data_IF_759157291117
#
_entry.id   IF_759157291117
#
_cell.length_a   1.000
_cell.length_b   1.000
_cell.length_c   1.000
_cell.angle_alpha   90.00
_cell.angle_beta   90.00
_cell.angle_gamma   90.00
#
_symmetry.space_group_name_H-M   'P 1'
#
loop_
_entity.id
_entity.type
_entity.pdbx_description
1 polymer ?
#
# COMPACT_ATOMS: atom_id res chain seq x y z
N UNK A 1 -25.70 18.09 10.13
CA UNK A 1 -25.28 16.45 9.74
C UNK A 1 -25.20 16.45 8.26
N UNK A 2 -24.01 15.40 7.67
CA UNK A 2 -23.61 14.71 6.79
C UNK A 2 -24.28 13.24 6.89
N UNK A 3 -25.46 12.89 6.13
CA UNK A 3 -25.97 11.59 5.84
C UNK A 3 -24.96 10.77 4.88
N UNK A 4 -24.26 9.79 4.75
CA UNK A 4 -23.47 9.50 3.72
C UNK A 4 -24.16 8.46 3.24
N UNK A 5 -24.30 7.65 1.99
CA UNK A 5 -24.86 6.75 1.54
C UNK A 5 -24.05 5.73 1.43
N UNK A 6 -24.51 4.69 1.89
CA UNK A 6 -23.97 3.26 1.71
C UNK A 6 -24.49 2.39 1.07
N UNK A 7 -24.64 1.69 -0.14
CA UNK A 7 -25.59 1.07 -1.15
C UNK A 7 -25.04 -0.66 -0.98
N UNK A 8 -25.82 -1.43 -0.42
CA UNK A 8 -25.61 -2.70 -0.25
C UNK A 8 -27.15 -3.91 0.63
N UNK A 9 -26.74 -4.79 -0.10
CA UNK A 9 -28.22 -5.47 -0.05
C UNK A 9 -28.09 -6.25 1.69
N UNK A 10 -28.91 -6.33 2.42
CA UNK A 10 -28.89 -7.21 4.14
C UNK A 10 -29.77 -7.81 3.95
N UNK A 11 -30.25 -9.21 4.90
CA UNK A 11 -30.91 -10.20 5.15
C UNK A 11 -30.79 -10.18 6.76
N UNK A 12 -31.92 -9.69 7.71
CA UNK A 12 -32.56 -9.91 8.70
C UNK A 12 -31.98 -8.73 9.72
N UNK A 13 -32.79 -8.29 10.45
CA UNK A 13 -32.67 -7.42 11.59
C UNK A 13 -33.16 -7.68 13.05
N UNK A 14 -32.14 -7.67 13.95
CA UNK A 14 -32.87 -6.95 15.36
C UNK A 14 -32.40 -6.08 15.81
N UNK A 15 -33.19 -4.99 15.73
CA UNK A 15 -33.24 -3.39 16.41
C UNK A 15 -33.61 -3.47 18.20
N UNK A 16 -32.89 -2.93 18.89
CA UNK A 16 -33.51 -2.21 19.58
C UNK A 16 -33.71 -1.03 19.88
N UNK A 17 -35.47 -0.83 19.85
CA UNK A 17 -36.00 -0.22 19.76
C UNK A 17 -36.03 1.27 20.88
N UNK A 18 -36.41 2.57 20.56
CA UNK A 18 -36.96 3.63 21.26
C UNK A 18 -38.16 3.67 21.42
N UNK A 19 -38.83 4.05 22.54
CA UNK A 19 -40.07 3.90 22.76
C UNK A 19 -40.37 5.04 22.33
N UNK A 20 -41.53 5.43 22.01
CA UNK A 20 -42.67 6.78 21.47
C UNK A 20 -42.60 7.23 22.94
N UNK A 21 -41.98 8.60 23.79
CA UNK A 21 -42.04 9.38 24.44
C UNK A 21 -43.59 9.55 24.91
N UNK A 22 -44.43 8.79 25.43
CA UNK A 22 -45.46 9.00 26.21
C UNK A 22 -45.71 9.34 27.54
N UNK A 23 -45.87 10.91 27.74
CA UNK A 23 -46.03 11.43 29.30
C UNK A 23 -47.41 11.00 29.41
N UNK A 24 -47.62 9.88 30.54
CA UNK A 24 -48.61 9.70 31.18
C UNK A 24 -48.86 8.28 31.45
N UNK A 25 -48.39 7.73 33.17
CA UNK A 25 -47.79 6.43 33.37
C UNK A 25 -49.35 5.47 33.37
N UNK A 26 -49.70 4.39 32.62
CA UNK A 26 -50.39 3.20 32.99
C UNK A 26 -50.21 1.83 33.00
N UNK A 27 -50.50 1.39 33.77
CA UNK A 27 -50.15 -0.24 33.69
C UNK A 27 -49.68 -0.79 32.88
N UNK A 28 -48.89 -2.06 33.05
CA UNK A 28 -48.19 -3.20 32.14
C UNK A 28 -49.00 -3.92 32.43
N UNK A 29 -49.62 -4.71 31.31
CA UNK A 29 -50.19 -6.02 30.87
C UNK A 29 -48.55 -7.00 30.35
N UNK A 30 -49.08 -8.25 31.16
CA UNK A 30 -47.90 -9.57 31.25
C UNK A 30 -48.12 -10.24 29.83
N UNK A 31 -47.43 -10.71 29.26
CA UNK A 31 -48.02 -11.24 27.76
C UNK A 31 -47.98 -10.65 26.43
N UNK A 32 -47.02 -10.49 25.53
CA UNK A 32 -47.15 -10.26 24.27
C UNK A 32 -45.84 -10.55 23.59
N UNK A 33 -46.30 -11.29 22.47
CA UNK A 33 -45.28 -11.84 21.57
C UNK A 33 -44.73 -10.88 20.90
N UNK A 34 -43.07 -10.62 20.39
CA UNK A 34 -42.41 -9.52 20.11
C UNK A 34 -42.65 -9.26 18.38
N UNK A 35 -44.10 -8.68 18.66
CA UNK A 35 -44.78 -7.73 17.66
C UNK A 35 -43.07 -7.25 16.67
N UNK A 36 -43.75 -7.55 15.26
CA UNK A 36 -42.70 -6.96 14.44
C UNK A 36 -42.86 -5.65 14.20
N UNK A 37 -42.00 -4.31 14.69
CA UNK A 37 -42.17 -3.00 14.57
C UNK A 37 -42.51 -2.38 14.02
N UNK A 38 -43.71 -1.86 13.71
CA UNK A 38 -44.52 -0.63 12.85
C UNK A 38 -43.32 0.59 13.02
N UNK A 39 -42.42 1.02 11.93
CA UNK A 39 -42.01 2.22 11.31
C UNK A 39 -42.80 3.29 11.13
N UNK A 40 -42.32 4.19 11.10
CA UNK A 40 -42.90 5.28 10.93
C UNK A 40 -42.98 5.43 9.40
N UNK A 41 -43.99 6.46 9.49
CA UNK A 41 -44.20 7.00 7.69
C UNK A 41 -43.03 7.51 7.16
N UNK A 42 -42.45 7.82 6.16
CA UNK A 42 -41.49 8.66 5.78
C UNK A 42 -41.15 8.52 4.06
N UNK A 43 -41.68 9.53 3.44
CA UNK A 43 -41.42 10.09 1.87
C UNK A 43 -40.34 9.42 1.21
N UNK A 44 -39.37 9.52 2.24
CA UNK A 44 -37.42 9.88 1.60
C UNK A 44 -36.72 9.27 2.67
N UNK A 45 -35.36 8.60 2.27
CA UNK A 45 -34.66 8.53 3.18
C UNK A 45 -33.81 9.59 3.50
N UNK A 46 -33.91 11.51 2.91
CA UNK A 46 -34.18 12.39 4.06
C UNK A 46 -35.02 12.32 4.97
N UNK A 47 -36.15 12.15 4.73
CA UNK A 47 -37.18 12.22 6.18
C UNK A 47 -36.49 11.33 7.33
N UNK A 48 -36.54 9.82 6.61
CA UNK A 48 -35.71 9.12 7.99
C UNK A 48 -34.04 9.94 8.54
N UNK A 49 -33.25 10.60 7.83
CA UNK A 49 -32.73 11.16 8.79
C UNK A 49 -33.14 12.54 9.28
N UNK A 50 -33.90 13.53 8.86
CA UNK A 50 -34.54 14.44 9.07
C UNK A 50 -35.02 14.02 10.82
N UNK A 51 -35.98 12.67 10.81
CA UNK A 51 -37.16 12.36 12.11
C UNK A 51 -35.30 11.50 13.08
N UNK A 52 -34.55 10.91 12.24
CA UNK A 52 -33.80 10.44 13.17
C UNK A 52 -32.51 11.86 14.25
N UNK A 53 -32.09 13.05 13.46
CA UNK A 53 -31.91 13.90 14.02
C UNK A 53 -32.45 14.74 15.24
N UNK A 54 -33.87 14.78 15.34
CA UNK A 54 -34.50 15.61 16.12
C UNK A 54 -34.97 14.57 17.50
N UNK A 55 -34.60 13.05 17.49
CA UNK A 55 -35.01 12.23 18.37
C UNK A 55 -33.97 11.71 19.41
N UNK A 56 -33.67 11.98 20.05
CA UNK A 56 -32.82 11.77 21.51
C UNK A 56 -32.63 10.18 21.43
N UNK A 57 -31.25 9.99 20.95
CA UNK A 57 -30.85 8.62 21.26
C UNK A 57 -31.17 7.31 19.63
N UNK A 58 -31.32 8.51 19.05
CA UNK A 58 -31.15 7.94 17.68
C UNK A 58 -30.14 7.93 16.92
N UNK A 59 -29.42 7.09 16.21
CA UNK A 59 -27.98 7.03 16.05
C UNK A 59 -27.60 6.23 14.57
N UNK A 60 -28.72 5.30 13.90
CA UNK A 60 -28.67 5.02 12.69
C UNK A 60 -30.12 4.84 12.74
N UNK A 61 -30.14 4.71 11.11
CA UNK A 61 -31.48 4.33 10.58
C UNK A 61 -31.68 3.55 9.43
N UNK A 62 -32.52 3.04 9.31
CA UNK A 62 -33.17 2.04 7.97
C UNK A 62 -34.57 2.19 7.08
N UNK A 63 -34.41 3.15 5.87
CA UNK A 63 -35.71 3.16 4.91
C UNK A 63 -36.02 1.73 4.02
N UNK A 64 -36.81 1.42 4.26
CA UNK A 64 -37.72 0.95 3.38
C UNK A 64 -38.57 1.15 2.22
N UNK A 65 -37.93 1.89 0.93
CA UNK A 65 -38.90 2.23 0.17
C UNK A 65 -39.65 1.70 -0.39
N UNK A 66 -39.95 0.27 -0.40
CA UNK A 66 -41.32 -0.43 -0.81
C UNK A 66 -42.49 -0.20 0.31
N UNK A 67 -41.97 0.33 1.67
CA UNK A 67 -42.68 0.53 2.31
C UNK A 67 -43.60 2.02 2.61
N UNK A 68 -42.48 2.94 2.61
CA UNK A 68 -42.66 4.39 2.66
C UNK A 68 -42.07 4.32 4.41
N UNK A 69 -41.57 3.58 4.90
CA UNK A 69 -41.23 3.71 6.37
C UNK A 69 -39.34 3.93 7.10
N UNK A 70 -39.47 4.33 7.79
CA UNK A 70 -38.24 4.80 8.52
C UNK A 70 -38.20 3.66 9.62
N UNK A 71 -37.35 2.85 10.34
CA UNK A 71 -37.18 1.93 11.21
C UNK A 71 -35.35 2.93 11.99
N UNK A 72 -36.02 3.40 13.11
CA UNK A 72 -34.81 3.97 14.17
C UNK A 72 -34.17 3.80 15.20
N UNK A 73 -32.64 3.37 15.45
CA UNK A 73 -32.38 2.59 16.64
C UNK A 73 -31.08 3.19 16.71
N UNK A 74 -30.39 2.38 18.28
CA UNK A 74 -29.37 3.34 18.84
C UNK A 74 -28.20 2.54 18.74
N UNK A 75 -27.47 2.76 18.43
CA UNK A 75 -26.16 1.71 18.27
C UNK A 75 -25.26 1.92 19.30
N UNK A 76 -25.36 1.01 20.51
CA UNK A 76 -24.68 1.25 22.05
C UNK A 76 -23.47 0.62 21.81
N UNK A 77 -22.72 -0.09 21.15
CA UNK A 77 -21.44 -0.53 21.03
C UNK A 77 -20.75 -0.20 19.80
N UNK A 78 -19.15 -0.05 19.93
CA UNK A 78 -18.51 0.77 18.71
C UNK A 78 -18.63 0.25 17.29
N UNK A 79 -19.01 1.09 16.33
CA UNK A 79 -19.84 1.34 15.02
C UNK A 79 -19.61 0.33 14.28
N UNK A 80 -18.45 -0.81 14.51
CA UNK A 80 -18.37 -2.21 13.45
C UNK A 80 -19.28 -3.43 14.05
N UNK A 81 -19.64 -3.18 15.43
CA UNK A 81 -20.62 -4.57 16.14
C UNK A 81 -21.73 -4.88 15.24
N UNK A 82 -22.63 -3.23 15.00
CA UNK A 82 -23.71 -3.11 14.42
C UNK A 82 -23.95 -3.59 12.59
N UNK A 83 -22.97 -3.87 11.80
CA UNK A 83 -22.57 -4.25 10.15
C UNK A 83 -22.44 -5.85 10.69
N UNK A 84 -21.15 -6.12 11.57
CA UNK A 84 -21.19 -7.51 11.89
C UNK A 84 -22.51 -8.72 12.29
N UNK A 85 -23.05 -8.17 13.30
CA UNK A 85 -24.63 -8.64 13.69
C UNK A 85 -25.18 -8.39 12.45
N UNK A 86 -25.11 -7.79 11.52
CA UNK A 86 -26.45 -7.91 10.46
C UNK A 86 -26.05 -8.90 9.18
N UNK A 87 -24.56 -9.91 9.34
CA UNK A 87 -24.69 -10.65 8.68
C UNK A 87 -24.56 -12.24 9.39
N UNK A 88 -24.71 -12.25 10.54
CA UNK A 88 -24.53 -13.34 11.06
C UNK A 88 -25.52 -14.37 11.80
N UNK A 89 -26.75 -14.24 11.10
CA UNK A 89 -28.06 -15.07 11.47
C UNK A 89 -29.00 -15.71 10.41
N UNK A 90 -28.42 -16.75 9.70
CA UNK A 90 -29.22 -17.72 9.34
C UNK A 90 -30.80 -17.96 10.13
N UNK A 91 -31.74 -18.51 9.91
CA UNK A 91 -32.77 -18.83 10.27
C UNK A 91 -33.92 -18.01 11.03
N UNK A 92 -35.00 -17.72 9.41
CA UNK A 92 -36.23 -18.14 9.46
C UNK A 92 -36.19 -17.13 8.26
N UNK A 93 -36.99 -18.13 7.10
CA UNK A 93 -37.85 -17.48 6.00
C UNK A 93 -38.70 -16.52 6.24
N UNK A 94 -38.91 -15.36 5.29
CA UNK A 94 -40.59 -14.96 5.49
C UNK A 94 -39.81 -13.80 4.21
N UNK A 95 -40.19 -13.90 2.96
CA UNK A 95 -39.65 -12.92 1.98
C UNK A 95 -39.53 -11.33 2.42
N UNK A 96 -38.34 -10.82 1.76
CA UNK A 96 -37.84 -9.48 1.79
C UNK A 96 -37.95 -9.09 0.25
N UNK A 97 -38.43 -8.14 -0.15
CA UNK A 97 -38.22 -7.58 -1.56
C UNK A 97 -36.43 -6.35 -1.77
N UNK A 98 -36.02 -6.64 -2.58
CA UNK A 98 -34.98 -5.88 -2.75
C UNK A 98 -34.65 -4.55 -2.95
N UNK A 99 -34.24 -3.39 -2.22
CA UNK A 99 -34.50 -2.49 -1.74
C UNK A 99 -34.32 -1.43 -0.77
N UNK A 100 -33.50 -2.38 0.28
CA UNK A 100 -33.13 -1.63 1.78
C UNK A 100 -32.05 -0.65 1.44
N UNK A 101 -32.35 0.06 1.79
CA UNK A 101 -31.01 0.98 1.90
C UNK A 101 -30.29 1.63 3.59
N UNK A 102 -29.46 1.18 4.47
CA UNK A 102 -28.86 1.67 5.29
C UNK A 102 -27.99 2.66 5.48
N UNK A 103 -28.14 3.83 6.01
CA UNK A 103 -27.02 5.02 6.18
C UNK A 103 -27.28 5.42 7.91
N UNK A 104 -25.74 5.83 7.96
CA UNK A 104 -25.56 5.79 9.31
C UNK A 104 -25.53 7.27 9.03
N UNK A 105 -26.19 8.12 10.43
CA UNK A 105 -26.15 9.02 10.55
C UNK A 105 -24.87 9.20 11.66
N UNK A 106 -23.53 10.94 10.73
CA UNK A 106 -22.53 11.58 11.49
C UNK A 106 -22.95 12.29 12.42
N UNK A 107 -23.15 12.25 13.72
CA UNK A 107 -23.84 13.35 14.59
C UNK A 107 -22.54 14.50 15.00
N UNK A 108 -22.75 15.47 14.75
CA UNK A 108 -21.54 16.94 14.25
C UNK A 108 -22.14 17.56 16.22
N UNK A 109 -21.71 16.75 16.93
CA UNK A 109 -22.43 17.96 18.08
C UNK A 109 -20.89 17.87 19.35
N UNK A 110 -20.06 19.08 19.22
CA UNK A 110 -19.09 19.75 19.73
C UNK A 110 -20.17 20.26 21.23
N UNK A 111 -20.79 19.86 21.78
CA UNK A 111 -20.82 20.46 23.07
C UNK A 111 -21.37 19.80 24.31
N UNK A 112 -20.58 18.63 24.25
CA UNK A 112 -20.37 17.89 25.76
C UNK A 112 -19.32 18.20 26.15
N UNK A 113 -20.05 18.78 27.40
CA UNK A 113 -19.50 18.63 29.09
C UNK A 113 -17.95 17.93 29.21
N UNK A 114 -17.34 18.52 30.30
CA UNK A 114 -15.84 19.12 30.53
C UNK A 114 -14.95 17.57 30.27
N UNK A 115 -15.81 16.68 30.78
CA UNK A 115 -15.81 14.81 30.56
C UNK A 115 -15.31 14.77 29.01
N UNK A 116 -16.02 14.63 28.15
CA UNK A 116 -16.25 14.67 27.03
C UNK A 116 -14.25 15.19 26.29
N UNK A 117 -14.27 16.41 26.45
CA UNK A 117 -13.09 17.12 26.37
C UNK A 117 -11.82 16.45 26.76
N UNK A 118 -11.52 15.79 28.24
CA UNK A 118 -10.82 15.12 28.72
C UNK A 118 -10.57 13.63 28.20
N UNK A 119 -11.31 12.99 27.20
CA UNK A 119 -11.78 12.14 26.60
C UNK A 119 -11.32 12.33 25.22
N UNK A 120 -11.25 13.42 24.51
CA UNK A 120 -10.83 14.10 23.39
C UNK A 120 -9.37 13.74 23.42
N UNK A 121 -8.86 14.92 24.23
CA UNK A 121 -7.49 14.94 24.65
C UNK A 121 -6.68 13.76 25.07
N UNK A 122 -7.59 12.98 25.78
CA UNK A 122 -7.05 11.72 26.37
C UNK A 122 -6.41 10.56 25.26
N UNK A 123 -7.63 10.52 24.06
CA UNK A 123 -7.63 9.96 23.16
C UNK A 123 -6.63 10.49 21.58
N UNK A 124 -6.20 11.79 21.59
CA UNK A 124 -5.33 12.33 20.98
C UNK A 124 -3.94 11.74 21.51
N UNK A 125 -4.11 12.20 22.99
CA UNK A 125 -2.46 11.96 23.57
C UNK A 125 -1.75 10.58 23.49
N UNK A 126 -3.32 9.41 23.88
CA UNK A 126 -2.81 8.14 23.03
C UNK A 126 -2.70 7.63 21.83
N UNK A 127 -3.15 8.46 20.90
CA UNK A 127 -2.77 8.34 19.83
C UNK A 127 -1.37 8.65 18.80
N UNK A 128 -0.95 10.00 19.43
CA UNK A 128 0.11 10.37 20.10
C UNK A 128 1.46 9.49 20.35
N UNK A 129 1.16 8.80 21.24
CA UNK A 129 2.00 7.67 22.01
C UNK A 129 2.32 6.35 21.18
N UNK A 130 1.00 5.62 20.77
CA UNK A 130 0.57 4.84 19.95
C UNK A 130 1.31 4.83 18.74
N UNK A 131 1.64 5.98 18.06
CA UNK A 131 2.44 6.52 16.26
C UNK A 131 3.91 6.37 17.33
N UNK A 132 3.59 7.34 18.05
CA UNK A 132 5.59 7.18 18.90
C UNK A 132 6.03 5.80 18.95
N UNK A 133 4.87 4.79 19.39
CA UNK A 133 5.20 2.93 19.47
C UNK A 133 5.61 2.41 18.20
N UNK A 134 4.93 2.83 17.02
CA UNK A 134 5.15 2.03 16.06
C UNK A 134 6.31 2.45 15.00
N UNK A 135 6.53 4.30 15.29
CA UNK A 135 7.66 4.65 14.48
C UNK A 135 7.02 4.66 13.30
N UNK A 136 7.87 5.44 12.32
CA UNK A 136 7.38 6.17 11.11
C UNK A 136 8.37 4.88 9.22
N UNK A 137 7.91 4.91 8.70
CA UNK A 137 7.74 4.35 7.64
C UNK A 137 8.03 5.36 6.40
N UNK A 138 9.13 4.64 5.35
CA UNK A 138 9.42 5.63 4.62
C UNK A 138 9.21 4.81 3.29
N UNK A 139 8.66 4.92 2.50
CA UNK A 139 8.21 4.62 0.94
C UNK A 139 8.75 5.17 0.05
N UNK A 140 10.08 4.63 -0.71
CA UNK A 140 10.50 5.24 -2.04
C UNK A 140 10.76 4.81 -3.49
N UNK A 141 9.80 5.23 -4.05
CA UNK A 141 9.70 4.89 -5.43
C UNK A 141 10.24 5.70 -6.35
N UNK A 142 11.06 4.75 -7.29
CA UNK A 142 12.29 5.21 -7.95
C UNK A 142 11.96 4.74 -9.78
N UNK A 143 12.17 5.15 -10.29
CA UNK A 143 11.95 4.69 -11.90
C UNK A 143 11.73 5.96 -13.08
N UNK A 144 11.03 5.71 -14.22
CA UNK A 144 10.27 6.16 -14.85
C UNK A 144 8.69 6.76 -15.24
N UNK A 145 8.56 7.86 -15.55
CA UNK A 145 7.20 8.35 -15.13
C UNK A 145 6.07 7.71 -16.06
N UNK A 146 6.74 7.62 -17.17
CA UNK A 146 5.78 6.62 -18.40
C UNK A 146 5.63 4.99 -17.58
N UNK A 147 6.54 4.53 -16.85
CA UNK A 147 6.48 3.15 -16.32
C UNK A 147 5.33 2.60 -15.38
N UNK A 148 5.04 3.90 -14.53
CA UNK A 148 4.69 3.93 -13.26
C UNK A 148 2.81 2.95 -13.26
N UNK A 149 3.12 1.94 -12.37
CA UNK A 149 1.71 1.16 -11.94
C UNK A 149 1.67 1.93 -10.04
N UNK A 150 1.12 2.77 -9.98
CA UNK A 150 1.11 3.91 -8.56
C UNK A 150 -0.22 3.24 -8.14
N UNK A 151 -1.20 2.70 -9.05
CA UNK A 151 -2.37 2.56 -8.58
C UNK A 151 -2.79 1.48 -7.72
N UNK A 152 -1.85 0.44 -7.22
CA UNK A 152 -1.91 -0.44 -6.14
C UNK A 152 -1.44 -0.12 -4.95
N UNK A 153 -0.32 0.65 -5.31
CA UNK A 153 0.26 1.18 -3.64
C UNK A 153 -0.11 1.57 -2.66
N UNK A 154 -1.19 2.89 -2.68
CA UNK A 154 -2.25 3.48 -1.44
C UNK A 154 -2.70 2.00 -0.99
N UNK A 155 -3.73 1.35 -1.66
CA UNK A 155 -4.34 0.45 -0.89
C UNK A 155 -3.37 -0.75 -0.22
N UNK A 156 -2.56 -1.11 -1.40
CA UNK A 156 -1.75 -2.64 -0.89
C UNK A 156 -0.72 -2.20 0.61
N UNK A 157 0.03 -0.53 0.08
CA UNK A 157 0.85 -0.54 1.01
C UNK A 157 1.02 0.36 2.33
N UNK A 158 0.21 1.54 1.33
CA UNK A 158 -0.13 2.84 2.27
C UNK A 158 -1.10 2.82 3.41
N UNK A 159 -2.01 2.68 2.98
CA UNK A 159 -3.54 2.40 4.14
C UNK A 159 -2.63 1.57 4.94
N UNK A 160 -2.45 -0.11 5.18
CA UNK A 160 -2.60 -1.32 5.79
C UNK A 160 -1.07 -0.46 6.48
N UNK A 161 -0.43 0.48 6.31
CA UNK A 161 0.97 0.63 7.02
C UNK A 161 0.63 1.47 7.98
N UNK A 162 -0.38 2.56 7.71
CA UNK A 162 -1.07 3.35 8.37
C UNK A 162 -1.91 2.62 9.82
N UNK A 163 -2.70 1.95 8.94
CA UNK A 163 -3.65 1.14 9.76
C UNK A 163 -2.86 -0.02 11.14
N UNK A 164 -1.70 -0.15 10.42
CA UNK A 164 -0.54 -0.76 11.44
C UNK A 164 0.32 0.38 12.63
N UNK A 165 -0.46 1.71 12.74
CA UNK A 165 0.34 2.52 13.54
C UNK A 165 1.60 3.29 12.95
N UNK A 166 1.87 2.89 12.06
CA UNK A 166 2.92 3.86 11.20
C UNK A 166 2.78 5.16 10.81
N UNK A 167 3.01 6.22 10.76
CA UNK A 167 3.32 7.31 9.75
C UNK A 167 4.42 6.87 8.13
N UNK A 168 3.36 6.84 7.76
CA UNK A 168 3.56 6.78 6.20
C UNK A 168 4.40 8.00 4.91
N UNK A 169 5.39 7.99 5.11
CA UNK A 169 6.15 9.19 4.20
C UNK A 169 6.67 8.77 2.71
N UNK A 170 6.03 9.18 1.60
CA UNK A 170 6.51 8.67 0.39
C UNK A 170 7.55 9.85 -0.48
N UNK A 171 8.76 9.36 -1.02
CA UNK A 171 9.56 9.63 -1.59
C UNK A 171 9.80 9.15 -3.01
N UNK A 172 10.07 10.12 -4.15
CA UNK A 172 10.44 9.18 -5.36
C UNK A 172 11.27 10.09 -6.16
N UNK A 173 11.84 9.28 -7.47
CA UNK A 173 12.27 9.72 -8.43
C UNK A 173 11.83 8.88 -9.70
N UNK A 174 11.36 10.36 -10.30
CA UNK A 174 10.68 9.69 -11.39
C UNK A 174 11.25 10.37 -12.27
N UNK A 175 12.18 9.39 -13.51
CA UNK A 175 12.79 10.15 -14.91
C UNK A 175 11.88 10.79 -15.70
N UNK A 176 11.65 12.03 -16.35
CA UNK A 176 10.87 12.46 -17.30
C UNK A 176 11.67 12.65 -18.78
N UNK A 177 12.89 12.05 -18.58
CA UNK A 177 13.18 12.13 -20.12
C UNK A 177 12.66 11.21 -21.15
N UNK A 178 13.00 11.39 -22.11
CA UNK A 178 12.80 10.31 -23.24
C UNK A 178 13.22 8.89 -23.07
N UNK A 179 12.62 7.41 -23.39
CA UNK A 179 12.80 6.20 -23.45
C UNK A 179 12.89 5.75 -24.78
N UNK A 180 12.26 6.03 -25.64
CA UNK A 180 12.48 5.89 -26.94
C UNK A 180 13.72 4.80 -27.36
N UNK A 181 15.04 5.83 -27.02
CA UNK A 181 15.88 4.80 -27.66
C UNK A 181 16.11 3.43 -27.03
N UNK A 182 16.01 3.28 -25.28
CA UNK A 182 15.89 2.16 -24.46
C UNK A 182 15.01 0.65 -24.83
N UNK A 183 14.34 1.44 -25.47
CA UNK A 183 13.22 0.36 -26.02
C UNK A 183 12.75 0.14 -27.50
N UNK A 184 13.83 0.42 -27.90
CA UNK A 184 14.17 0.72 -29.65
C UNK A 184 12.97 1.13 -30.70
N UNK A 185 12.42 2.33 -29.77
CA UNK A 185 11.13 3.04 -30.61
C UNK A 185 9.63 2.09 -29.92
N UNK A 186 10.07 1.49 -29.29
CA UNK A 186 8.64 0.55 -28.48
C UNK A 186 8.53 2.02 -27.32
N UNK A 187 7.18 2.21 -27.12
CA UNK A 187 6.81 3.03 -25.68
C UNK A 187 7.06 2.24 -24.42
N UNK A 188 7.71 2.61 -23.90
CA UNK A 188 7.71 2.09 -22.26
C UNK A 188 5.99 1.37 -22.08
N UNK A 189 5.66 0.53 -21.55
CA UNK A 189 4.51 0.36 -20.70
C UNK A 189 4.20 0.46 -19.28
N UNK A 190 3.61 1.46 -19.48
CA UNK A 190 3.07 1.79 -17.58
C UNK A 190 1.47 2.09 -17.43
N UNK A 191 0.85 2.76 -16.75
CA UNK A 191 -0.57 2.86 -16.28
C UNK A 191 -0.84 3.85 -17.19
N UNK A 192 -1.53 4.38 -18.55
CA UNK A 192 -2.07 5.24 -19.44
C UNK A 192 -2.83 6.17 -18.86
N UNK A 193 -3.10 6.44 -17.99
CA UNK A 193 -3.64 7.23 -17.06
C UNK A 193 -2.61 8.10 -16.38
N UNK A 194 -1.41 7.34 -16.29
CA UNK A 194 -0.01 8.45 -15.29
C UNK A 194 0.60 8.88 -16.64
N UNK A 195 0.63 8.28 -17.43
CA UNK A 195 1.72 8.65 -18.67
C UNK A 195 1.30 9.91 -19.45
N UNK A 196 -0.39 9.96 -19.17
CA UNK A 196 -0.22 11.54 -19.88
C UNK A 196 -0.61 11.93 -19.08
N UNK A 197 -0.13 12.28 -18.01
CA UNK A 197 -0.29 14.02 -17.21
C UNK A 197 0.90 14.40 -17.87
N UNK A 198 0.69 15.70 -17.50
CA UNK A 198 2.02 16.36 -17.22
C UNK A 198 2.92 16.20 -15.52
N UNK A 199 3.91 16.52 -15.53
CA UNK A 199 4.40 16.41 -14.67
C UNK A 199 3.95 16.64 -13.04
N UNK A 200 3.01 17.94 -13.11
CA UNK A 200 2.35 18.45 -12.06
C UNK A 200 1.42 17.94 -11.26
N UNK A 201 0.55 17.63 -12.86
CA UNK A 201 -0.73 16.78 -12.42
C UNK A 201 -0.66 15.11 -12.13
N UNK A 202 0.56 14.53 -12.44
CA UNK A 202 1.19 13.21 -11.83
C UNK A 202 1.24 13.70 -10.26
N UNK A 203 1.96 14.79 -9.76
CA UNK A 203 2.65 15.05 -9.19
C UNK A 203 1.26 15.07 -7.65
N UNK A 204 0.75 16.28 -8.20
CA UNK A 204 -0.96 15.92 -7.12
C UNK A 204 -1.54 15.12 -7.05
N UNK A 205 -1.81 14.26 -8.48
CA UNK A 205 -2.63 12.82 -8.80
C UNK A 205 -1.89 11.92 -7.60
N UNK A 206 -0.55 11.79 -7.18
CA UNK A 206 0.13 10.87 -6.70
C UNK A 206 -0.18 11.67 -4.82
N UNK A 207 -0.03 12.78 -5.08
CA UNK A 207 -0.14 13.63 -3.56
C UNK A 207 -1.43 13.14 -3.02
N UNK A 208 -2.82 13.01 -3.98
CA UNK A 208 -4.26 13.20 -3.49
C UNK A 208 -3.96 11.61 -3.14
N UNK A 209 -3.71 10.39 -3.69
CA UNK A 209 -3.69 9.33 -3.38
C UNK A 209 -3.37 8.63 -2.55
N UNK A 210 -2.04 9.30 -2.27
CA UNK A 210 -1.30 9.31 -0.57
C UNK A 210 -2.14 9.78 0.51
N UNK A 211 -2.59 10.70 0.00
CA UNK A 211 -3.06 11.51 1.42
C UNK A 211 -4.42 10.79 1.67
N UNK A 212 -5.27 10.48 0.53
CA UNK A 212 -6.81 9.50 0.79
C UNK A 212 -6.22 7.70 2.12
N UNK A 213 -5.32 7.79 1.40
CA UNK A 213 -4.73 6.28 1.97
C UNK A 213 -3.92 7.24 3.73
N UNK A 214 -4.05 8.05 4.09
CA UNK A 214 -3.31 8.54 5.44
C UNK A 214 -2.00 8.47 5.11
N UNK A 215 -1.34 8.52 4.34
CA UNK A 215 0.17 8.99 4.06
C UNK A 215 0.29 10.22 3.72
N UNK A 216 1.76 11.04 3.65
CA UNK A 216 2.34 11.91 3.21
C UNK A 216 3.09 12.37 2.35
N UNK A 217 3.20 12.58 0.95
CA UNK A 217 4.28 12.69 0.18
C UNK A 217 5.36 13.62 0.37
N UNK A 218 6.24 13.60 1.20
CA UNK A 218 7.18 14.36 1.58
C UNK A 218 8.51 15.17 0.14
N UNK A 219 9.36 14.41 -0.40
CA UNK A 219 9.34 14.78 -1.63
C UNK A 219 9.51 13.77 -2.95
N UNK A 220 8.67 14.61 -4.28
CA UNK A 220 8.46 13.91 -4.99
C UNK A 220 9.01 14.39 -6.41
N UNK A 221 10.42 13.76 -6.98
CA UNK A 221 11.10 14.82 -8.04
C UNK A 221 10.93 13.66 -9.03
N UNK A 222 10.23 14.38 -10.01
CA UNK A 222 9.79 14.21 -11.49
C UNK A 222 10.53 14.90 -11.84
N UNK A 223 12.07 14.37 -12.88
CA UNK A 223 13.54 15.03 -13.23
C UNK A 223 13.96 14.00 -14.46
N UNK A 224 14.99 14.93 -15.23
CA UNK A 224 15.90 14.21 -16.30
C UNK A 224 16.78 13.32 -15.72
N UNK A 225 16.77 12.23 -16.37
CA UNK A 225 17.85 11.01 -15.97
C UNK A 225 19.03 11.58 -15.42
N UNK A 226 19.42 10.81 -14.51
CA UNK A 226 20.46 11.84 -13.36
C UNK A 226 21.75 11.27 -14.51
N UNK A 227 23.32 11.67 -14.39
CA UNK A 227 24.25 11.45 -15.38
C UNK A 227 25.57 10.45 -14.35
N UNK A 228 24.74 9.01 -14.14
CA UNK A 228 25.56 7.69 -13.70
C UNK A 228 27.23 7.89 -14.44
N UNK A 229 28.27 7.47 -14.07
CA UNK A 229 29.41 7.25 -14.08
C UNK A 229 29.78 6.03 -14.01
N UNK A 230 30.06 5.54 -15.26
CA UNK A 230 30.74 3.97 -15.17
C UNK A 230 32.19 3.96 -15.52
N UNK A 231 32.84 3.18 -14.39
CA UNK A 231 33.96 3.07 -14.68
C UNK A 231 34.77 2.48 -15.71
N UNK A 232 35.19 3.00 -16.10
CA UNK A 232 35.66 2.16 -17.34
C UNK A 232 37.84 0.79 -17.09
N UNK A 233 37.69 1.36 -15.89
CA UNK A 233 38.86 0.32 -14.95
C UNK A 233 37.93 -0.88 -14.96
N UNK A 234 37.24 -0.98 -14.43
CA UNK A 234 36.31 -2.08 -13.94
C UNK A 234 35.23 -2.47 -14.80
N UNK A 235 35.70 -3.18 -15.96
CA UNK A 235 34.55 -3.88 -17.10
C UNK A 235 34.14 -5.34 -16.85
N UNK A 236 34.83 -5.57 -15.32
CA UNK A 236 34.11 -7.29 -15.14
C UNK A 236 33.12 -7.12 -14.14
N UNK A 237 32.88 -5.99 -13.51
CA UNK A 237 31.36 -5.57 -12.54
C UNK A 237 30.23 -5.60 -14.09
N UNK A 238 29.44 -6.42 -13.24
CA UNK A 238 28.12 -7.15 -14.33
C UNK A 238 28.21 -7.40 -15.75
N UNK A 239 29.38 -8.29 -15.59
CA UNK A 239 30.27 -8.99 -17.00
C UNK A 239 29.15 -9.52 -17.80
N UNK A 240 28.22 -10.02 -17.44
CA UNK A 240 26.90 -10.56 -18.50
C UNK A 240 26.21 -9.26 -18.79
N UNK A 241 26.66 -7.76 -18.61
CA UNK A 241 25.49 -6.87 -19.31
C UNK A 241 26.76 -5.72 -20.23
N UNK A 242 26.06 -5.57 -21.60
CA UNK A 242 26.72 -4.20 -22.59
C UNK A 242 27.05 -3.67 -21.75
N UNK A 243 27.88 -2.40 -22.24
CA UNK A 243 28.20 -1.17 -21.68
C UNK A 243 26.85 -0.13 -21.58
N UNK A 244 26.03 -0.46 -22.51
CA UNK A 244 24.60 0.11 -22.27
C UNK A 244 23.81 -0.02 -21.27
N UNK A 245 23.85 -1.34 -20.65
CA UNK A 245 22.87 -1.85 -19.39
C UNK A 245 23.31 -1.64 -18.32
N UNK A 246 24.95 -1.75 -18.22
CA UNK A 246 25.60 -0.86 -16.79
C UNK A 246 25.32 -0.12 -17.00
N UNK A 247 25.57 1.20 -18.08
CA UNK A 247 24.69 2.41 -17.68
C UNK A 247 23.69 2.67 -17.29
N UNK A 248 22.54 1.58 -17.70
CA UNK A 248 21.47 1.75 -17.22
C UNK A 248 21.09 1.38 -15.61
N UNK A 249 22.42 0.41 -15.18
CA UNK A 249 21.86 -0.50 -13.72
C UNK A 249 22.70 0.66 -13.14
N UNK A 250 23.98 1.72 -13.25
CA UNK A 250 24.87 2.65 -12.69
C UNK A 250 23.78 4.01 -12.66
N UNK A 251 23.25 4.33 -13.47
CA UNK A 251 21.22 5.39 -13.03
C UNK A 251 20.83 4.54 -12.40
N UNK A 252 20.33 3.80 -12.30
CA UNK A 252 19.39 3.00 -11.33
C UNK A 252 20.12 3.18 -9.70
N UNK A 253 21.33 2.74 -9.21
CA UNK A 253 21.93 3.06 -8.16
C UNK A 253 21.88 3.82 -7.85
N UNK A 254 22.34 5.20 -8.79
CA UNK A 254 22.40 6.73 -8.40
C UNK A 254 21.55 7.41 -8.15
N UNK A 255 20.08 6.69 -8.41
CA UNK A 255 19.04 7.10 -8.19
C UNK A 255 18.50 6.61 -6.48
N UNK A 256 19.17 5.17 -6.54
CA UNK A 256 18.80 4.79 -5.05
C UNK A 256 19.23 5.75 -3.84
N UNK A 257 20.59 6.00 -4.99
CA UNK A 257 21.80 7.39 -3.45
C UNK A 257 20.67 8.56 -3.55
N UNK A 258 19.74 8.85 -4.29
CA UNK A 258 19.06 10.40 -4.37
C UNK A 258 18.14 10.17 -3.72
N UNK A 259 17.28 9.05 -3.56
CA UNK A 259 16.24 8.40 -2.60
C UNK A 259 16.53 8.49 -1.74
N UNK A 260 17.62 7.91 -0.79
CA UNK A 260 18.72 7.63 -0.25
C UNK A 260 18.52 9.02 0.96
N UNK A 261 19.06 10.27 0.12
CA UNK A 261 19.44 11.24 0.42
C UNK A 261 17.81 12.71 0.67
N UNK A 262 16.73 12.38 -0.22
CA UNK A 262 15.77 12.74 0.56
C UNK A 262 15.22 12.17 1.63
N UNK A 263 15.54 10.69 2.09
CA UNK A 263 15.25 10.29 3.37
C UNK A 263 15.58 10.60 4.42
N UNK A 264 17.25 10.93 4.18
CA UNK A 264 17.87 11.42 5.48
C UNK A 264 17.63 13.37 5.22
N UNK A 265 17.80 13.49 4.45
CA UNK A 265 17.11 15.14 4.21
C UNK A 265 15.51 15.13 5.71
N UNK A 266 14.43 14.54 5.23
CA UNK A 266 13.04 14.25 6.06
C UNK A 266 13.76 13.94 7.72
N UNK A 267 14.73 13.06 7.60
CA UNK A 267 15.34 12.63 8.78
C UNK A 267 15.66 13.83 9.91
N UNK A 268 16.62 14.64 9.55
CA UNK A 268 17.30 15.75 9.62
C UNK A 268 16.31 16.61 10.26
N UNK A 269 15.29 16.73 9.64
CA UNK A 269 14.46 17.82 9.36
C UNK A 269 13.46 17.55 10.89
N UNK A 270 13.20 16.21 11.07
CA UNK A 270 12.30 15.42 12.04
C UNK A 270 12.71 15.23 13.31
N UNK A 271 14.47 15.78 13.49
CA UNK A 271 15.06 14.73 14.44
C UNK A 271 14.68 13.61 14.95
N UNK A 272 14.36 12.51 14.01
CA UNK A 272 14.30 11.08 13.87
C UNK A 272 14.04 10.41 13.06
N UNK A 273 14.80 9.47 13.06
CA UNK A 273 15.07 8.27 11.86
C UNK A 273 13.84 7.54 11.42
N UNK A 274 13.59 7.06 10.06
CA UNK A 274 12.69 6.13 10.14
C UNK A 274 13.00 4.46 10.41
N UNK A 275 11.88 3.78 11.07
CA UNK A 275 11.98 2.90 11.61
C UNK A 275 12.50 2.03 10.07
N UNK A 276 11.40 1.98 9.15
CA UNK A 276 11.62 1.10 7.51
C UNK A 276 11.53 1.89 6.60
N UNK A 277 12.57 1.38 5.75
CA UNK A 277 12.29 1.55 4.34
C UNK A 277 11.74 0.87 3.27
N UNK A 278 10.87 1.11 2.59
CA UNK A 278 10.45 0.16 1.43
C UNK A 278 10.82 0.90 -0.01
N UNK A 279 11.83 -0.03 -0.87
CA UNK A 279 12.18 0.58 -1.69
C UNK A 279 11.42 -0.46 -2.79
N UNK A 280 10.24 0.80 -3.97
CA UNK A 280 9.95 -0.27 -4.79
C UNK A 280 10.03 0.42 -6.23
N UNK A 281 10.17 -0.46 -7.37
CA UNK A 281 10.11 -0.08 -8.22
C UNK A 281 8.76 0.50 -9.14
N UNK A 282 8.95 1.65 -10.17
CA UNK A 282 8.14 2.23 -10.51
C UNK A 282 6.56 1.20 -11.35
N UNK A 283 7.17 -0.04 -12.16
CA UNK A 283 6.33 -1.01 -12.58
C UNK A 283 5.79 -2.15 -11.54
N UNK A 284 5.54 -1.92 -10.02
CA UNK A 284 5.60 -3.18 -8.84
C UNK A 284 4.00 -3.21 -9.15
N UNK A 285 3.74 -3.87 -9.56
CA UNK A 285 2.11 -4.36 -8.98
C UNK A 285 1.74 -4.86 -8.06
N UNK A 286 1.38 -4.04 -7.10
CA UNK A 286 0.80 -5.24 -5.66
C UNK A 286 -0.43 -5.72 -5.18
N UNK A 287 -0.58 -7.23 -5.41
CA UNK A 287 -1.92 -7.98 -5.20
C UNK A 287 -2.56 -8.11 -3.54
N UNK A 288 -1.77 -7.75 -2.60
CA UNK A 288 -2.32 -7.71 -1.15
C UNK A 288 -1.75 -6.96 -0.73
N UNK A 289 -2.35 -6.74 0.83
CA UNK A 289 -1.56 -5.56 1.45
C UNK A 289 -0.53 -6.16 2.55
N UNK A 290 0.56 -4.77 2.66
CA UNK A 290 1.55 -5.64 3.73
C UNK A 290 1.64 -5.54 4.77
N UNK A 291 1.75 -7.05 4.96
CA UNK A 291 1.51 -6.81 6.83
C UNK A 291 3.22 -6.97 7.29
N UNK A 292 2.85 -5.45 7.72
CA UNK A 292 4.90 -5.26 8.44
C UNK A 292 4.75 -5.57 9.38
N UNK A 293 4.28 -6.10 10.39
CA UNK A 293 4.94 -7.28 11.55
C UNK A 293 4.59 -8.27 11.47
N UNK A 294 5.21 -8.63 9.68
CA UNK A 294 5.49 -10.72 9.82
C UNK A 294 7.00 -10.26 9.41
N UNK A 295 8.02 -9.30 9.36
CA UNK A 295 9.10 -8.77 9.04
C UNK A 295 10.01 -8.27 10.23
N UNK A 296 11.25 -8.50 10.09
CA UNK A 296 11.83 -8.17 11.55
C UNK A 296 12.82 -7.18 10.58
N UNK A 297 12.99 -6.21 11.68
CA UNK A 297 13.31 -4.57 11.44
C UNK A 297 14.95 -4.96 11.46
N UNK A 298 15.34 -6.04 11.70
CA UNK A 298 16.91 -6.49 11.83
C UNK A 298 17.11 -6.93 10.38
N UNK A 299 16.39 -7.00 9.40
CA UNK A 299 16.83 -7.89 8.13
C UNK A 299 16.46 -6.80 7.16
N UNK A 300 17.17 -7.56 5.91
CA UNK A 300 16.50 -7.03 4.72
C UNK A 300 15.82 -7.85 3.75
N UNK A 301 14.54 -7.57 3.76
CA UNK A 301 13.45 -8.64 3.13
C UNK A 301 13.43 -8.67 1.19
N UNK A 302 13.65 -9.18 0.89
CA UNK A 302 13.53 -9.35 -0.50
C UNK A 302 12.55 -10.51 -1.54
N UNK A 303 12.23 -10.55 -2.33
CA UNK A 303 11.42 -11.87 -2.75
C UNK A 303 12.31 -12.78 -3.18
N UNK A 304 11.29 -13.90 -3.62
CA UNK A 304 12.26 -15.23 -4.20
C UNK A 304 11.26 -15.45 -5.54
N UNK A 305 12.27 -14.93 -6.67
CA UNK A 305 11.52 -15.10 -8.29
C UNK A 305 12.69 -16.04 -8.35
N UNK A 306 12.25 -17.59 -9.06
CA UNK A 306 12.54 -18.57 -9.16
C UNK A 306 14.15 -18.58 -10.52
N UNK A 307 13.96 -17.44 -11.37
CA UNK A 307 14.49 -17.25 -12.20
C UNK A 307 16.26 -16.46 -12.00
N UNK A 308 16.44 -15.87 -10.88
CA UNK A 308 17.73 -14.71 -10.78
C UNK A 308 17.90 -15.20 -9.47
N UNK A 309 17.66 -16.16 -8.84
CA UNK A 309 18.69 -16.70 -7.29
C UNK A 309 19.66 -15.20 -6.86
N UNK A 310 18.26 -14.59 -5.72
CA UNK A 310 18.97 -13.29 -5.30
C UNK A 310 18.45 -12.32 -4.84
N UNK A 311 19.04 -10.80 -4.61
CA UNK A 311 18.54 -10.01 -4.17
C UNK A 311 17.32 -9.69 -5.10
N UNK A 312 15.95 -9.94 -5.11
CA UNK A 312 15.20 -8.89 -6.11
C UNK A 312 15.42 -7.72 -6.11
N UNK A 313 15.42 -7.20 -7.89
CA UNK A 313 16.15 -5.72 -7.55
C UNK A 313 14.44 -5.03 -8.10
N UNK A 314 13.62 -5.29 -7.26
CA UNK A 314 12.28 -4.51 -7.98
C UNK A 314 11.89 -4.07 -6.58
N UNK A 315 11.32 -5.12 -5.23
CA UNK A 315 10.97 -4.28 -4.21
C UNK A 315 11.72 -5.00 -3.06
N UNK A 316 12.12 -3.83 -1.85
CA UNK A 316 12.81 -4.09 -0.66
C UNK A 316 12.56 -3.37 0.48
N UNK A 317 12.05 -4.44 1.41
CA UNK A 317 11.69 -3.65 3.13
C UNK A 317 12.34 -4.37 3.85
N UNK A 318 13.25 -3.10 4.05
CA UNK A 318 14.42 -3.16 4.96
C UNK A 318 14.28 -2.51 5.78
N UNK A 319 14.69 -2.43 7.23
CA UNK A 319 15.08 -1.51 8.58
C UNK A 319 15.98 -0.23 8.14
N UNK A 320 15.83 0.68 8.97
CA UNK A 320 16.48 2.11 8.49
C UNK A 320 17.67 1.55 8.76
N UNK A 321 18.46 0.84 9.43
CA UNK A 321 19.77 1.03 9.53
C UNK A 321 20.78 0.33 8.10
N UNK A 322 19.83 -0.36 7.46
CA UNK A 322 20.58 -1.73 6.23
C UNK A 322 20.58 -0.06 4.51
N UNK A 323 19.09 0.96 4.87
CA UNK A 323 19.22 1.44 3.77
C UNK A 323 20.14 2.57 3.42
N UNK A 324 20.97 3.06 4.36
CA UNK A 324 22.65 3.40 4.15
C UNK A 324 23.88 2.48 3.20
N UNK A 325 23.50 1.43 3.76
CA UNK A 325 24.56 0.48 2.79
C UNK A 325 23.93 0.17 1.38
N UNK A 326 22.71 0.01 1.44
CA UNK A 326 21.55 -0.69 0.33
C UNK A 326 21.23 0.05 -0.82
N UNK A 327 20.93 1.65 -0.32
CA UNK A 327 20.62 2.18 -1.29
C UNK A 327 21.80 3.37 -1.78
N UNK A 328 22.87 3.23 -0.82
CA UNK A 328 23.96 3.64 -1.80
C UNK A 328 25.31 2.66 -2.37
N UNK A 329 25.07 2.27 -3.02
CA UNK A 329 25.59 1.14 -3.79
C UNK A 329 26.06 1.67 -5.26
N UNK A 330 25.60 2.73 -5.93
CA UNK A 330 26.53 3.42 -6.42
C UNK A 330 27.43 3.69 -6.16
N UNK A 331 28.08 4.07 -4.50
CA UNK A 331 29.49 4.69 -4.49
C UNK A 331 30.16 3.40 -4.03
N UNK A 332 29.91 2.07 -3.71
CA UNK A 332 30.35 1.02 -4.15
C UNK A 332 30.80 0.22 -5.53
N UNK A 333 29.86 0.91 -6.44
CA UNK A 333 30.18 0.93 -7.85
C UNK A 333 31.09 1.82 -8.30
N UNK A 334 31.91 2.50 -7.87
CA UNK A 334 32.90 3.28 -8.64
C UNK A 334 33.90 2.97 -7.99
N UNK A 335 34.34 2.36 -6.50
CA UNK A 335 35.64 2.11 -5.96
C UNK A 335 35.64 0.46 -5.93
N UNK A 336 37.26 -0.16 -6.37
CA UNK A 336 37.36 -1.11 -6.05
C UNK A 336 37.20 -1.55 -5.04
N UNK A 337 36.30 -2.95 -4.86
CA UNK A 337 36.68 -3.22 -3.52
C UNK A 337 37.48 -4.70 -3.46
N UNK A 338 38.71 -4.61 -2.25
CA UNK A 338 39.55 -5.89 -2.85
C UNK A 338 38.88 -7.03 -1.47
N UNK A 339 39.24 -8.38 -1.84
CA UNK A 339 38.79 -9.18 -1.15
C UNK A 339 38.94 -9.65 0.33
N UNK A 340 38.11 -9.41 1.41
CA UNK A 340 38.32 -10.07 2.71
C UNK A 340 38.99 -10.75 2.66
N UNK A 341 39.83 -11.03 3.45
CA UNK A 341 40.61 -12.73 3.77
C UNK A 341 40.17 -13.45 4.58
N UNK A 342 39.10 -12.95 5.50
CA UNK A 342 37.84 -13.43 6.40
C UNK A 342 36.70 -14.07 5.43
N UNK A 343 36.64 -13.87 4.04
CA UNK A 343 35.58 -14.40 3.50
C UNK A 343 36.29 -15.64 2.56
N UNK A 344 37.48 -15.79 2.86
CA UNK A 344 38.04 -16.87 1.74
C UNK A 344 38.45 -18.14 3.18
N UNK A 345 38.73 -18.20 4.20
CA UNK A 345 38.59 -19.18 5.07
C UNK A 345 37.78 -20.27 4.87
N UNK A 346 36.58 -20.09 4.99
CA UNK A 346 35.59 -21.05 5.06
C UNK A 346 35.18 -22.18 3.52
N UNK A 347 35.39 -21.27 2.41
CA UNK A 347 35.86 -22.25 1.62
C UNK A 347 36.77 -22.61 0.74
N UNK A 348 37.52 -23.91 1.37
CA UNK A 348 38.76 -24.67 1.08
C UNK A 348 39.01 -24.98 -0.11
N UNK A 349 39.08 -23.73 -1.29
CA UNK A 349 39.56 -23.96 -2.78
C UNK A 349 40.49 -22.51 -3.06
N UNK A 350 41.92 -22.98 -3.89
CA UNK A 350 42.74 -22.83 -4.13
C UNK A 350 42.71 -22.02 -4.91
N UNK A 351 41.56 -21.01 -5.19
CA UNK A 351 41.86 -20.04 -6.56
C UNK A 351 41.99 -18.75 -5.46
N UNK A 352 42.64 -17.84 -6.87
CA UNK A 352 43.75 -16.90 -6.02
C UNK A 352 41.86 -16.08 -5.71
N UNK A 353 41.87 -14.94 -4.52
CA UNK A 353 40.93 -14.19 -4.67
C UNK A 353 40.76 -13.11 -6.08
N UNK A 354 39.17 -12.65 -6.49
CA UNK A 354 39.43 -11.52 -7.12
C UNK A 354 39.66 -10.74 -6.83
N UNK A 355 40.36 -10.12 -7.52
CA UNK A 355 41.02 -8.32 -7.40
C UNK A 355 40.05 -7.96 -6.78
N UNK A 356 38.83 -7.53 -7.42
CA UNK A 356 37.18 -6.79 -6.54
C UNK A 356 36.81 -7.59 -6.70
N UNK A 357 36.43 -7.54 -4.97
CA UNK A 357 34.98 -8.72 -4.36
C UNK A 357 33.86 -8.52 -5.01
N UNK A 358 33.63 -6.94 -5.47
CA UNK A 358 32.32 -6.82 -6.58
C UNK A 358 31.95 -7.50 -7.81
N UNK A 359 33.17 -7.88 -8.03
CA UNK A 359 33.06 -8.16 -9.67
C UNK A 359 31.56 -9.54 -9.50
N UNK A 360 30.64 -8.99 -9.82
CA UNK A 360 29.10 -10.02 -9.86
C UNK A 360 29.48 -10.13 -11.78
N UNK A 361 28.74 -11.28 -12.37
CA UNK A 361 27.86 -11.64 -13.16
C UNK A 361 26.74 -10.56 -13.83
N UNK A 362 25.71 -10.56 -12.59
CA UNK A 362 24.46 -9.59 -12.54
C UNK A 362 24.27 -8.93 -11.80
N UNK A 363 23.52 -7.74 -11.90
CA UNK A 363 23.27 -6.90 -10.69
C UNK A 363 22.35 -7.27 -9.37
N UNK A 364 21.56 -8.50 -9.14
CA UNK A 364 21.29 -9.41 -8.19
C UNK A 364 22.43 -9.65 -7.52
N UNK A 365 23.74 -10.52 -8.05
CA UNK A 365 24.65 -11.34 -7.47
C UNK A 365 25.64 -9.70 -6.89
N UNK A 366 25.64 -8.39 -7.63
CA UNK A 366 26.32 -7.85 -7.24
C UNK A 366 25.90 -6.93 -5.65
N UNK A 367 24.42 -7.08 -5.48
CA UNK A 367 23.83 -6.55 -4.26
C UNK A 367 23.92 -7.49 -3.34
N UNK A 368 24.16 -8.76 -3.48
CA UNK A 368 24.33 -9.97 -2.64
C UNK A 368 26.11 -9.74 -2.09
N UNK A 369 26.70 -9.39 -3.10
CA UNK A 369 28.02 -9.22 -2.78
C UNK A 369 28.38 -8.17 -1.25
N UNK A 370 27.53 -6.80 -2.30
CA UNK A 370 27.75 -5.45 -1.14
C UNK A 370 26.78 -6.19 0.16
N UNK A 371 25.68 -6.76 -0.13
CA UNK A 371 25.21 -7.30 1.64
C UNK A 371 25.97 -8.11 2.32
N UNK A 372 27.23 -8.96 1.45
CA UNK A 372 27.85 -9.74 2.42
C UNK A 372 29.60 -8.98 3.18
N UNK A 373 29.94 -8.27 2.09
CA UNK A 373 30.82 -6.83 2.48
C UNK A 373 30.82 -6.63 3.49
N UNK A 374 29.35 -5.86 3.81
CA UNK A 374 28.68 -5.01 4.57
C UNK A 374 27.82 -5.87 5.68
N UNK A 375 27.40 -7.44 5.80
CA UNK A 375 27.31 -8.05 6.59
C UNK A 375 25.74 -7.80 7.21
N UNK A 376 25.32 -7.66 6.09
CA UNK A 376 23.46 -7.01 6.06
C UNK A 376 23.24 -8.41 5.75
N UNK A 377 22.20 -8.78 7.03
CA UNK A 377 20.88 -9.67 6.67
C UNK A 377 20.36 -10.02 5.82
N UNK A 378 20.06 -10.79 4.66
CA UNK A 378 18.87 -10.88 3.98
C UNK A 378 18.73 -12.40 4.06
N UNK A 379 16.71 -11.65 4.34
CA UNK A 379 15.99 -12.68 4.16
C UNK A 379 14.96 -12.70 2.83
N UNK A 380 15.09 -13.88 1.94
CA UNK A 380 14.36 -14.22 0.92
C UNK A 380 13.00 -14.96 1.29
N UNK A 381 11.71 -14.43 0.73
CA UNK A 381 10.22 -14.55 1.24
C UNK A 381 9.72 -15.49 -0.38
N UNK A 382 8.68 -16.07 0.02
CA UNK A 382 7.66 -16.91 -0.71
C UNK A 382 6.94 -15.18 -1.07
N UNK A 383 6.41 -15.73 -2.35
CA UNK A 383 5.64 -14.86 -3.22
C UNK A 383 4.69 -13.80 -2.34
N UNK A 384 3.86 -15.13 -1.49
CA UNK A 384 2.51 -14.53 -1.12
C UNK A 384 3.11 -13.86 -0.07
N UNK A 385 4.62 -13.41 0.60
CA UNK A 385 4.99 -12.31 1.49
C UNK A 385 5.01 -11.21 1.10
N UNK A 386 5.72 -11.10 0.17
CA UNK A 386 5.41 -9.84 -0.50
C UNK A 386 5.24 -9.88 -1.93
N UNK A 387 3.89 -9.81 -2.24
CA UNK A 387 3.13 -9.87 -3.17
C UNK A 387 3.16 -9.15 -4.71
N UNK A 388 4.43 -8.88 -5.13
CA UNK A 388 4.83 -7.77 -5.77
C UNK A 388 5.10 -8.02 -7.53
N UNK A 389 4.88 -7.58 -8.62
CA UNK A 389 5.40 -8.29 -9.98
C UNK A 389 5.55 -6.87 -10.42
N UNK A 390 6.50 -7.06 -11.44
CA UNK A 390 6.50 -6.25 -12.65
C UNK A 390 5.09 -6.17 -13.87
N UNK A 391 4.82 -5.37 -14.06
CA UNK A 391 3.35 -5.17 -14.53
C UNK A 391 3.68 -4.03 -15.42
N UNK A 392 2.87 -4.18 -16.60
CA UNK A 392 2.78 -2.83 -17.70
C UNK A 392 1.24 -3.14 -18.45
N UNK A 393 1.37 -2.08 -18.77
CA UNK A 393 -0.22 -2.12 -20.06
C UNK A 393 0.23 -2.12 -21.26
N UNK A 394 -0.25 -3.16 -21.99
CA UNK A 394 -0.57 -3.56 -23.52
C UNK A 394 -1.69 -2.44 -24.26
N UNK A 395 -1.24 -1.72 -25.24
CA UNK A 395 -1.79 -0.99 -25.83
C UNK A 395 -2.53 -2.15 -26.97
N UNK A 396 -3.77 -2.59 -27.17
CA UNK A 396 -4.22 -3.19 -28.09
C UNK A 396 -4.93 -2.88 -29.47
N UNK A 397 -4.57 -2.82 -30.30
CA UNK A 397 -5.06 -1.80 -31.85
C UNK A 397 -6.72 -2.02 -31.59
N UNK A 398 -7.02 -0.94 -31.84
CA UNK A 398 -8.65 -0.76 -31.79
C UNK A 398 -9.26 -1.10 -30.21
N UNK A 399 -8.33 -1.00 -29.39
CA UNK A 399 -9.36 -1.50 -28.01
C UNK A 399 -8.59 -1.05 -26.79
N UNK A 400 -8.83 -0.94 -25.83
CA UNK A 400 -8.84 -0.19 -24.16
C UNK A 400 -6.97 -1.14 -23.65
N UNK A 401 -6.52 -0.34 -23.06
CA UNK A 401 -4.90 -0.67 -23.01
C UNK A 401 -5.56 -1.88 -21.86
N UNK A 402 -4.97 -2.77 -21.77
CA UNK A 402 -4.84 -3.82 -20.51
C UNK A 402 -3.69 -4.02 -20.00
N UNK A 403 -3.83 -4.29 -18.70
CA UNK A 403 -2.92 -5.00 -17.48
C UNK A 403 -2.17 -6.05 -18.39
N UNK A 404 -0.61 -6.37 -18.09
CA UNK A 404 -0.31 -7.55 -18.53
C UNK A 404 0.82 -7.42 -17.72
N UNK A 405 1.32 -9.02 -17.67
CA UNK A 405 2.43 -9.91 -16.72
C UNK A 405 2.99 -10.12 -17.68
N UNK A 406 4.81 -10.36 -17.36
CA UNK A 406 5.77 -11.17 -17.66
C UNK A 406 5.18 -12.50 -17.86
N UNK A 407 5.79 -13.28 -19.01
CA UNK A 407 5.86 -14.53 -18.63
C UNK A 407 6.61 -15.43 -17.44
N UNK A 408 8.08 -14.36 -17.32
CA UNK A 408 8.91 -14.98 -16.42
C UNK A 408 8.20 -15.22 -14.99
N UNK A 409 7.22 -14.92 -14.72
CA UNK A 409 6.70 -14.77 -13.83
C UNK A 409 5.85 -16.15 -13.12
N UNK A 410 5.06 -16.86 -14.40
CA UNK A 410 4.36 -17.99 -14.32
C UNK A 410 5.11 -18.75 -13.83
N UNK A 411 6.53 -19.41 -13.65
CA UNK A 411 7.37 -20.58 -12.89
C UNK A 411 7.56 -19.63 -11.47
N UNK A 412 6.60 -19.91 -10.58
CA UNK A 412 6.66 -19.55 -9.01
C UNK A 412 6.89 -17.84 -8.31
N UNK A 413 6.69 -17.17 -9.17
CA UNK A 413 6.86 -15.91 -8.97
C UNK A 413 5.47 -15.03 -8.68
N UNK A 414 4.67 -15.59 -8.49
CA UNK A 414 2.92 -15.30 -8.25
C UNK A 414 2.71 -16.14 -6.92
N UNK A 415 1.91 -15.28 -6.44
CA UNK A 415 0.99 -16.06 -5.03
C UNK A 415 0.11 -17.24 -5.57
N UNK A 416 0.29 -18.27 -5.18
CA UNK A 416 -0.70 -19.40 -5.98
C UNK A 416 -2.22 -19.38 -6.03
N UNK A 417 -3.10 -17.79 -5.39
CA UNK A 417 -3.95 -17.69 -5.42
C UNK A 417 -3.96 -16.90 -6.73
N UNK A 418 -3.28 -16.17 -6.97
CA UNK A 418 -3.12 -15.35 -8.14
C UNK A 418 -2.48 -15.45 -9.23
N UNK A 419 -2.05 -17.13 -8.91
CA UNK A 419 -1.96 -17.86 -10.54
C UNK A 419 -2.94 -17.81 -11.87
N UNK A 420 -4.35 -18.32 -11.61
CA UNK A 420 -5.16 -18.05 -12.70
C UNK A 420 -5.60 -16.72 -13.40
N UNK A 421 -5.24 -15.63 -12.54
CA UNK A 421 -5.22 -14.19 -12.84
C UNK A 421 -4.28 -14.14 -13.79
N UNK A 422 -3.39 -14.18 -12.89
CA UNK A 422 -1.95 -13.90 -14.10
C UNK A 422 -1.61 -14.58 -15.31
N UNK A 423 -2.16 -15.81 -15.27
CA UNK A 423 -1.91 -16.53 -16.62
C UNK A 423 -3.11 -16.22 -17.28
N UNK A 424 -4.42 -15.34 -17.50
CA UNK A 424 -5.27 -15.12 -18.12
C UNK A 424 -5.22 -13.29 -18.74
N UNK A 425 -4.08 -13.09 -17.75
CA UNK A 425 -3.19 -11.52 -17.89
C UNK A 425 -1.88 -11.58 -18.89
N UNK A 426 -1.60 -13.21 -18.93
CA UNK A 426 -0.42 -13.16 -19.63
C UNK A 426 -0.33 -12.89 -20.96
N UNK A 427 0.03 -11.50 -21.66
CA UNK A 427 0.07 -10.84 -22.73
C UNK A 427 0.74 -11.65 -23.74
N UNK A 428 1.89 -12.75 -23.85
CA UNK A 428 2.29 -13.93 -24.65
C UNK A 428 4.28 -12.83 -24.95
N UNK A 429 5.08 -13.55 -24.34
CA UNK A 429 6.20 -12.74 -24.97
C UNK A 429 6.54 -12.55 -26.27
N UNK A 430 6.85 -11.60 -26.41
CA UNK A 430 7.96 -11.27 -27.73
C UNK A 430 9.08 -11.00 -27.19
#
# INVERSE_FOLDING_TARGET
MSCAEASGAVPGLGFLHLSPSSKHPAAKPIGSARGVPRGEPSGSPQDCCAICSTREGCKAWVFRSAESRCFLGNCTEGGVACLERLGARRGATAGVSAGAQVILCEHPDGTGKPKARRAAEKSSRLRGLAERAAGRFALLLLGHRDRLMFETLPSAVIAPTVGAGFAVDVFGYLENSTMARAFRGRRPMGNPAFARLSDAELHATISRQVALAGGEVVDLLIAPRPAARVPADMPQRLSRYSASVKKTVATRMLKERIGLHLIQKREAALGTRYTWVLWTREDSHWFAPLRIHHFDVNEVHGKSCGGFGGWNDKVWLMGRKYADTMLSMYSDWLEPRPAPCSLFSEAGRASAPPADFLQAPSIEQFRERVGLLHRVPYRKHPPEKLPTMDSFYQQIPGAESRLCFPVIYSKGCVPKANQTLVDSLDCGGK
#
